data_IF_707706601617
#
_entry.id   IF_707706601617
#
_cell.length_a   1.000
_cell.length_b   1.000
_cell.length_c   1.000
_cell.angle_alpha   90.00
_cell.angle_beta   90.00
_cell.angle_gamma   90.00
#
_symmetry.space_group_name_H-M   'P 1'
#
loop_
_entity.id
_entity.type
_entity.pdbx_description
1 polymer ?
#
# COMPACT_ATOMS: atom_id res chain seq x y z
N UNK A 1 5.10 -1.77 -28.15
CA UNK A 1 6.34 -2.86 -29.24
C UNK A 1 6.40 -4.14 -28.63
N UNK A 2 6.32 -5.24 -29.60
CA UNK A 2 6.50 -6.55 -29.42
C UNK A 2 7.55 -6.99 -29.63
N UNK A 3 8.89 -7.77 -29.19
CA UNK A 3 10.12 -8.08 -30.16
C UNK A 3 9.60 -9.39 -30.41
N UNK A 4 10.42 -9.81 -31.93
CA UNK A 4 10.83 -11.11 -32.42
C UNK A 4 10.61 -12.34 -31.67
N UNK A 5 9.49 -13.08 -31.76
CA UNK A 5 9.59 -14.19 -30.87
C UNK A 5 8.29 -14.26 -29.47
N UNK A 6 8.09 -12.93 -29.74
CA UNK A 6 6.55 -12.90 -28.55
C UNK A 6 5.54 -13.58 -29.03
N UNK A 7 5.04 -14.32 -28.36
CA UNK A 7 4.23 -15.00 -28.52
C UNK A 7 2.55 -14.03 -28.52
N UNK A 8 2.45 -14.48 -29.36
CA UNK A 8 0.80 -13.78 -30.23
C UNK A 8 -0.67 -14.06 -28.87
N UNK A 9 -0.37 -15.11 -28.65
CA UNK A 9 -1.88 -15.43 -27.06
C UNK A 9 -1.61 -14.90 -26.20
N UNK A 10 -0.29 -14.10 -26.30
CA UNK A 10 0.07 -13.57 -24.64
C UNK A 10 -0.06 -12.40 -24.77
N UNK A 11 -0.25 -12.00 -25.64
CA UNK A 11 0.26 -9.88 -25.87
C UNK A 11 -1.31 -9.32 -25.12
N UNK A 12 -1.91 -9.70 -24.62
CA UNK A 12 -2.95 -8.74 -24.01
C UNK A 12 -2.04 -8.73 -22.53
N UNK A 13 -1.56 -7.07 -22.37
CA UNK A 13 -0.82 -7.33 -21.12
C UNK A 13 -2.30 -6.60 -20.08
N UNK A 14 -2.03 -7.22 -18.61
CA UNK A 14 -2.41 -6.58 -17.43
C UNK A 14 -2.33 -5.00 -17.68
N UNK A 15 -3.45 -4.48 -17.58
CA UNK A 15 -3.62 -3.23 -17.43
C UNK A 15 -2.82 -2.32 -16.01
N UNK A 16 -2.04 -1.21 -15.88
CA UNK A 16 -1.41 -0.53 -14.92
C UNK A 16 -2.75 0.28 -14.36
N UNK A 17 -2.98 0.25 -12.79
CA UNK A 17 -3.77 0.66 -12.13
C UNK A 17 -3.80 1.51 -11.61
N UNK A 18 -2.18 1.25 -10.74
CA UNK A 18 -1.51 1.96 -9.66
C UNK A 18 0.32 2.24 -10.48
N UNK A 19 0.36 3.80 -10.03
CA UNK A 19 1.44 4.62 -9.94
C UNK A 19 2.28 4.54 -9.19
N UNK A 20 3.00 4.60 -8.17
CA UNK A 20 3.35 4.69 -7.07
C UNK A 20 4.69 5.52 -7.59
N UNK A 21 5.24 6.74 -7.16
CA UNK A 21 6.53 7.69 -7.09
C UNK A 21 7.36 7.43 -6.10
N UNK A 22 8.66 7.69 -6.73
CA UNK A 22 9.41 7.97 -6.03
C UNK A 22 9.85 9.42 -5.01
N UNK A 23 10.77 9.37 -4.11
CA UNK A 23 11.23 10.43 -3.85
C UNK A 23 12.80 10.75 -4.49
N UNK A 24 13.44 12.30 -4.67
CA UNK A 24 14.68 12.61 -4.50
C UNK A 24 14.97 13.50 -3.76
N UNK A 25 16.18 13.90 -3.42
CA UNK A 25 16.64 14.61 -1.94
C UNK A 25 16.74 13.33 -1.01
N UNK A 26 15.53 13.71 0.34
CA UNK A 26 15.82 12.41 1.41
C UNK A 26 14.50 11.52 1.06
N UNK A 27 15.25 10.54 1.33
CA UNK A 27 15.16 8.90 1.13
C UNK A 27 13.82 8.64 1.93
N UNK A 28 12.73 7.79 1.52
CA UNK A 28 11.67 7.67 2.50
C UNK A 28 12.25 6.78 3.14
N UNK A 29 12.79 6.29 4.34
CA UNK A 29 13.15 5.05 5.28
C UNK A 29 12.39 4.79 6.15
N UNK A 30 12.25 3.79 6.87
CA UNK A 30 12.06 3.63 7.79
C UNK A 30 12.46 3.97 9.16
N UNK A 31 12.14 4.49 10.35
CA UNK A 31 13.06 5.30 11.27
C UNK A 31 14.64 4.45 12.18
N UNK A 32 14.47 3.31 11.55
CA UNK A 32 15.86 2.58 12.18
C UNK A 32 16.65 2.99 11.14
N UNK A 33 16.27 2.40 9.55
CA UNK A 33 17.44 2.48 8.76
C UNK A 33 17.53 4.40 8.60
N UNK A 34 17.29 5.16 9.01
CA UNK A 34 16.68 6.27 8.82
C UNK A 34 18.26 6.84 9.63
N UNK A 35 17.88 6.33 10.77
CA UNK A 35 18.85 6.37 11.92
C UNK A 35 20.36 6.05 11.83
N UNK A 36 20.45 5.45 10.72
CA UNK A 36 21.70 4.51 11.06
C UNK A 36 22.32 5.21 9.34
N UNK A 37 21.26 6.29 8.53
CA UNK A 37 22.04 7.01 7.54
C UNK A 37 21.30 8.45 7.28
N UNK A 38 21.61 8.86 8.32
CA UNK A 38 20.66 10.23 8.49
C UNK A 38 20.87 11.17 7.14
N UNK A 39 22.32 11.06 6.94
CA UNK A 39 22.78 11.84 5.33
C UNK A 39 21.97 11.42 4.38
N UNK A 40 21.30 10.12 4.18
CA UNK A 40 20.57 9.45 3.39
C UNK A 40 20.10 10.11 2.21
N UNK A 41 20.29 10.79 1.12
CA UNK A 41 19.91 11.39 -0.22
C UNK A 41 19.88 10.43 -1.56
N UNK A 42 19.32 10.69 -2.43
CA UNK A 42 19.42 10.31 -3.51
C UNK A 42 19.17 11.56 -4.60
N UNK A 43 19.64 11.27 -6.11
CA UNK A 43 18.84 12.53 -6.66
C UNK A 43 18.04 12.35 -7.20
N UNK A 44 17.69 13.10 -8.38
CA UNK A 44 16.33 12.85 -9.41
C UNK A 44 16.97 11.93 -9.96
N UNK A 45 16.39 10.90 -10.44
CA UNK A 45 16.66 9.57 -11.36
C UNK A 45 15.84 9.91 -12.71
N UNK A 46 16.60 9.71 -13.80
CA UNK A 46 15.83 9.65 -15.12
C UNK A 46 14.43 9.01 -15.22
N UNK A 47 13.65 9.46 -16.32
CA UNK A 47 11.98 8.54 -15.76
C UNK A 47 11.96 7.25 -16.01
N UNK A 48 12.06 6.62 -14.79
CA UNK A 48 12.20 4.92 -14.58
C UNK A 48 10.53 4.59 -13.92
N UNK A 49 10.48 3.30 -14.90
CA UNK A 49 8.98 2.70 -14.45
C UNK A 49 9.39 1.23 -13.93
N UNK A 50 9.47 0.87 -12.83
CA UNK A 50 9.53 -0.38 -12.31
C UNK A 50 8.27 -1.68 -11.85
N UNK A 51 7.81 -2.20 -12.64
CA UNK A 51 6.83 -3.01 -12.63
C UNK A 51 6.78 -3.96 -11.00
N UNK A 52 6.34 -3.79 -9.82
CA UNK A 52 5.94 -4.59 -9.23
C UNK A 52 5.21 -5.89 -9.13
N UNK A 53 6.50 -7.50 -9.15
CA UNK A 53 5.95 -9.02 -9.74
C UNK A 53 4.94 -9.03 -9.10
N UNK A 54 3.93 -9.88 -9.76
CA UNK A 54 2.88 -10.61 -8.82
C UNK A 54 3.32 -11.18 -7.99
N UNK A 55 2.49 -11.24 -6.49
CA UNK A 55 3.05 -11.84 -5.39
C UNK A 55 4.33 -11.66 -4.60
N UNK A 56 4.62 -10.20 -5.05
CA UNK A 56 5.47 -8.97 -4.03
C UNK A 56 4.48 -8.22 -3.67
N UNK A 57 4.81 -7.75 -2.81
CA UNK A 57 4.53 -6.39 -2.41
C UNK A 57 5.11 -4.96 -2.00
N UNK A 58 4.43 -3.84 -2.17
CA UNK A 58 5.43 -2.71 -1.97
C UNK A 58 5.12 -1.97 -0.93
N UNK A 59 5.74 -1.26 -0.38
CA UNK A 59 5.36 0.07 0.47
C UNK A 59 4.60 0.85 -0.07
N UNK A 60 3.81 1.30 -0.15
CA UNK A 60 2.90 2.39 -0.79
C UNK A 60 2.92 4.06 -0.02
N UNK A 61 3.82 4.95 -0.46
CA UNK A 61 3.99 6.28 0.41
C UNK A 61 2.23 6.73 -0.50
N UNK A 62 1.42 7.56 0.23
CA UNK A 62 0.10 8.09 0.13
C UNK A 62 0.35 9.46 -0.66
N UNK A 63 1.63 10.17 -0.06
CA UNK A 63 2.21 11.78 -0.82
C UNK A 63 2.56 11.45 -2.46
N UNK A 64 2.82 10.46 -2.72
CA UNK A 64 3.47 10.59 -4.31
C UNK A 64 2.31 9.34 -5.27
N UNK A 65 1.52 8.96 -5.27
CA UNK A 65 0.67 7.93 -5.47
C UNK A 65 -0.64 8.69 -6.85
N UNK A 66 -0.14 7.98 -8.01
CA UNK A 66 -1.26 8.47 -8.93
C UNK A 66 -2.64 6.85 -9.17
N UNK A 67 -3.39 6.52 -9.71
CA UNK A 67 -4.48 5.47 -9.58
C UNK A 67 -5.79 5.54 -10.34
N UNK A 68 -5.96 4.65 -10.97
CA UNK A 68 -6.69 4.72 -11.60
C UNK A 68 -8.48 4.78 -11.38
N UNK A 69 -9.26 5.67 -11.61
CA UNK A 69 -10.74 5.65 -10.84
C UNK A 69 -11.29 4.69 -10.36
N UNK A 70 -11.19 3.15 -11.48
CA UNK A 70 -12.21 2.11 -11.31
C UNK A 70 -10.97 1.26 -9.52
N UNK A 71 -10.32 1.79 -9.10
CA UNK A 71 -9.23 0.98 -8.04
C UNK A 71 -9.56 2.22 -6.69
N UNK A 72 -10.20 3.12 -6.98
CA UNK A 72 -10.70 4.09 -6.18
C UNK A 72 -11.13 3.00 -4.64
N UNK A 73 -12.25 1.67 -4.88
CA UNK A 73 -12.26 1.36 -3.47
C UNK A 73 -11.17 0.94 -2.88
N UNK A 74 -9.95 0.77 -3.37
CA UNK A 74 -8.74 0.17 -2.68
C UNK A 74 -8.00 0.93 -2.26
N UNK A 75 -8.44 2.32 -2.15
CA UNK A 75 -7.59 3.50 -1.39
C UNK A 75 -8.41 3.75 -0.60
N UNK A 76 -8.27 3.06 0.72
CA UNK A 76 -8.60 3.38 2.10
C UNK A 76 -7.63 3.44 3.03
N UNK A 77 -7.04 4.46 3.24
CA UNK A 77 -5.82 4.67 4.54
C UNK A 77 -6.06 4.06 5.84
N UNK A 78 -5.93 3.19 6.49
CA UNK A 78 -6.05 2.65 7.52
C UNK A 78 -6.23 3.67 9.10
N UNK A 79 -6.95 3.64 9.85
CA UNK A 79 -6.43 4.54 10.88
C UNK A 79 -5.70 4.87 11.95
N UNK A 80 -5.25 6.19 11.69
CA UNK A 80 -4.25 7.17 12.37
C UNK A 80 -4.73 8.32 13.33
N UNK A 81 -3.86 8.67 14.54
CA UNK A 81 -4.19 9.38 15.52
C UNK A 81 -4.86 8.70 16.37
N UNK A 82 -5.87 9.46 17.21
CA UNK A 82 -6.40 9.76 17.45
C UNK A 82 -7.97 9.00 17.89
N UNK A 83 -8.75 7.94 18.13
CA UNK A 83 -10.15 7.95 18.33
C UNK A 83 -11.27 9.38 18.90
N UNK A 84 -12.31 9.28 18.56
CA UNK A 84 -13.22 10.45 19.11
C UNK A 84 -12.90 10.48 20.91
N UNK A 85 -12.37 9.69 21.58
CA UNK A 85 -12.54 9.74 23.06
C UNK A 85 -10.81 10.10 23.32
N UNK A 86 -9.89 10.21 22.39
CA UNK A 86 -8.91 11.10 22.61
C UNK A 86 -8.08 9.83 22.67
N UNK A 87 -7.95 8.88 22.66
CA UNK A 87 -7.36 7.37 23.01
C UNK A 87 -6.47 6.89 21.66
N UNK A 88 -5.22 7.07 21.40
CA UNK A 88 -4.20 6.71 20.20
C UNK A 88 -4.67 5.27 19.55
N UNK A 89 -4.73 5.45 18.39
CA UNK A 89 -4.79 4.44 17.30
C UNK A 89 -3.99 3.47 17.67
N UNK A 90 -2.57 3.74 17.76
CA UNK A 90 -0.81 3.33 17.98
C UNK A 90 -0.37 2.69 16.70
N UNK A 91 -1.08 3.03 15.68
CA UNK A 91 -0.01 2.57 14.31
C UNK A 91 0.08 3.61 13.28
N UNK A 92 0.70 4.67 14.12
CA UNK A 92 0.82 5.88 12.80
C UNK A 92 1.96 5.24 11.71
N UNK A 93 1.96 5.66 10.86
CA UNK A 93 3.01 5.88 9.74
C UNK A 93 2.80 4.08 8.94
N UNK A 94 1.75 3.06 9.25
CA UNK A 94 1.77 1.98 9.05
C UNK A 94 0.38 2.25 7.74
N UNK A 95 -0.37 3.43 7.65
CA UNK A 95 -1.55 3.41 6.57
C UNK A 95 -1.31 2.85 5.56
N UNK A 96 -0.70 3.91 4.51
CA UNK A 96 -0.39 3.56 3.13
C UNK A 96 0.61 2.43 3.03
N UNK A 97 1.37 2.08 4.07
CA UNK A 97 2.16 0.46 3.88
C UNK A 97 1.07 -0.21 3.24
N UNK A 98 0.03 -0.31 4.55
CA UNK A 98 -0.99 -1.43 4.84
C UNK A 98 -1.96 -1.34 3.51
N UNK A 99 -2.27 0.22 3.17
CA UNK A 99 -3.53 0.11 1.81
C UNK A 99 -2.70 -0.49 0.93
N UNK A 100 -0.97 -0.29 0.65
CA UNK A 100 -0.83 -1.01 -0.53
C UNK A 100 -0.79 -2.13 -0.74
N UNK A 101 -0.26 -2.90 0.76
CA UNK A 101 -0.01 -4.25 0.41
C UNK A 101 -1.75 -5.17 0.45
N UNK A 102 -2.76 -4.64 0.65
CA UNK A 102 -4.26 -4.73 0.12
C UNK A 102 -4.72 -4.47 -0.89
N UNK A 103 -4.15 -3.29 -1.78
CA UNK A 103 -4.78 -3.27 -2.82
C UNK A 103 -3.37 -4.19 -3.96
N UNK A 104 -2.31 -4.32 -3.45
CA UNK A 104 -1.94 -5.09 -4.20
C UNK A 104 -1.87 -6.60 -4.39
N UNK A 105 -2.35 -6.86 -3.10
CA UNK A 105 -3.52 -8.49 -3.61
C UNK A 105 -4.10 -8.52 -4.34
N UNK A 106 -5.16 -7.60 -4.39
CA UNK A 106 -6.51 -7.46 -4.66
C UNK A 106 -6.13 -6.86 -6.41
N UNK A 107 -4.62 -6.08 -6.50
CA UNK A 107 -4.75 -6.24 -8.11
C UNK A 107 -3.75 -7.17 -8.69
N UNK A 108 -3.31 -8.05 -7.42
CA UNK A 108 -2.72 -9.44 -8.05
C UNK A 108 -3.48 -10.73 -8.67
N UNK A 109 -4.56 -10.16 -7.66
CA UNK A 109 -6.21 -11.27 -8.10
C UNK A 109 -6.43 -10.85 -9.36
N UNK A 110 -6.93 -9.86 -9.72
CA UNK A 110 -7.84 -8.87 -10.47
C UNK A 110 -6.79 -9.30 -12.01
N UNK A 111 -5.50 -9.20 -12.09
CA UNK A 111 -4.76 -9.53 -13.24
C UNK A 111 -4.72 -8.17 -13.49
N UNK A 112 -4.16 -6.96 -12.47
CA UNK A 112 -3.69 -4.88 -12.97
C UNK A 112 -2.94 -5.20 -12.03
N UNK A 113 -2.07 -4.62 -13.12
CA UNK A 113 -0.48 -4.08 -12.84
C UNK A 113 -0.07 -2.84 -11.82
N UNK A 114 0.41 -3.36 -10.76
CA UNK A 114 1.30 -2.20 -10.57
C UNK A 114 2.24 -1.81 -10.61
N UNK A 115 3.24 -0.28 -10.80
CA UNK A 115 3.91 0.04 -10.97
C UNK A 115 4.83 1.24 -9.81
N UNK A 116 6.12 1.22 -10.00
CA UNK A 116 6.93 2.22 -8.65
C UNK A 116 7.61 2.55 -10.00
N UNK A 117 8.43 3.68 -9.45
CA UNK A 117 9.62 5.06 -10.31
C UNK A 117 9.15 6.49 -10.44
N UNK A 118 8.71 6.27 -11.88
CA UNK A 118 8.36 8.29 -11.94
C UNK A 118 6.87 8.34 -11.51
N UNK A 119 7.01 9.50 -11.29
CA UNK A 119 7.57 10.75 -11.00
C UNK A 119 8.29 10.64 -9.64
N UNK A 120 9.39 11.40 -9.58
CA UNK A 120 10.50 11.19 -8.46
C UNK A 120 10.14 12.78 -7.93
N UNK A 121 9.51 12.95 -6.94
CA UNK A 121 8.93 13.94 -5.81
C UNK A 121 10.03 14.29 -4.91
N UNK A 122 10.45 16.09 -5.02
CA UNK A 122 11.89 16.54 -4.24
C UNK A 122 11.11 16.57 -2.68
N UNK A 123 12.04 15.26 -1.40
CA UNK A 123 11.52 15.54 -0.45
C UNK A 123 12.31 16.29 0.29
N UNK A 124 11.79 17.76 0.67
CA UNK A 124 12.44 18.52 1.17
C UNK A 124 12.45 18.62 3.06
N UNK A 125 11.47 17.76 3.10
CA UNK A 125 11.34 17.72 4.75
C UNK A 125 11.13 16.35 5.88
N UNK A 126 12.22 16.15 6.53
CA UNK A 126 11.94 15.23 7.03
C UNK A 126 11.72 14.79 8.37
N UNK A 127 10.76 14.47 9.18
CA UNK A 127 10.63 14.29 10.48
C UNK A 127 11.91 13.95 11.09
N UNK A 128 11.53 14.22 12.19
CA UNK A 128 12.52 13.49 13.36
C UNK A 128 12.20 12.10 13.57
N UNK A 129 13.67 11.12 13.37
CA UNK A 129 13.58 9.83 13.17
C UNK A 129 13.16 9.27 14.89
N UNK A 130 13.95 9.98 15.80
CA UNK A 130 13.20 9.33 17.21
C UNK A 130 11.82 9.42 17.86
N UNK A 131 11.10 10.51 16.95
CA UNK A 131 9.97 10.53 17.37
C UNK A 131 9.48 9.04 16.16
N UNK A 132 9.93 9.34 15.03
CA UNK A 132 8.96 8.22 13.64
C UNK A 132 9.53 6.98 14.36
N UNK A 133 10.63 6.66 14.99
CA UNK A 133 10.76 5.00 15.39
C UNK A 133 10.16 4.89 16.50
N UNK A 134 9.11 5.75 17.93
CA UNK A 134 8.48 5.28 18.62
C UNK A 134 6.56 4.93 18.05
N UNK A 135 6.23 5.86 16.77
CA UNK A 135 5.31 5.52 16.50
C UNK A 135 5.13 4.34 15.76
N UNK A 136 6.52 4.09 14.91
CA UNK A 136 6.67 2.64 14.07
C UNK A 136 6.35 1.89 14.81
N UNK A 137 6.48 1.64 16.28
CA UNK A 137 7.57 0.68 16.69
C UNK A 137 6.17 -0.21 16.63
N UNK A 138 4.79 -0.28 16.93
CA UNK A 138 3.82 -1.49 16.87
C UNK A 138 3.66 -1.90 15.97
N UNK A 139 3.74 -1.05 15.05
CA UNK A 139 3.34 -1.13 13.32
C UNK A 139 4.38 -2.20 12.86
N UNK A 140 5.47 -2.18 13.51
CA UNK A 140 6.65 -3.26 13.13
C UNK A 140 6.29 -4.59 13.32
N UNK A 141 6.52 -5.00 14.78
CA UNK A 141 6.16 -6.62 14.56
C UNK A 141 4.38 -6.72 14.08
N UNK A 142 3.33 -6.41 13.88
CA UNK A 142 2.39 -6.32 13.50
C UNK A 142 2.33 -6.76 11.59
N UNK A 143 2.97 -5.94 11.15
CA UNK A 143 3.60 -5.80 9.60
C UNK A 143 3.98 -7.08 9.30
N UNK A 144 5.18 -7.91 10.13
CA UNK A 144 5.61 -9.17 9.59
C UNK A 144 4.50 -10.32 9.78
N UNK A 145 3.33 -10.10 10.24
CA UNK A 145 2.22 -10.63 10.29
C UNK A 145 0.98 -10.52 9.33
N UNK A 146 1.03 -9.04 9.44
CA UNK A 146 -0.16 -8.66 8.60
C UNK A 146 -0.30 -9.17 7.18
N UNK A 147 1.20 -8.80 6.33
CA UNK A 147 1.20 -9.37 5.11
C UNK A 147 1.19 -10.70 4.84
N UNK A 148 1.45 -11.64 5.42
CA UNK A 148 1.41 -13.18 5.22
C UNK A 148 -0.26 -13.37 5.44
N UNK A 149 -1.07 -12.59 6.45
CA UNK A 149 -2.40 -12.77 6.34
C UNK A 149 -3.02 -12.26 5.32
N UNK A 150 -2.40 -11.11 5.29
CA UNK A 150 -3.04 -11.07 3.71
C UNK A 150 -2.83 -11.78 1.98
N UNK A 151 -1.84 -12.21 2.53
CA UNK A 151 -1.67 -13.43 1.20
C UNK A 151 -2.13 -14.46 1.51
N UNK A 152 -2.22 -15.35 2.16
CA UNK A 152 -3.33 -16.36 2.38
C UNK A 152 -4.81 -16.43 1.98
N UNK A 153 -5.11 -15.30 2.19
CA UNK A 153 -6.93 -14.74 1.47
C UNK A 153 -7.14 -15.03 0.28
N UNK A 154 -7.64 -15.95 0.11
CA UNK A 154 -7.84 -16.97 -1.17
C UNK A 154 -9.22 -15.77 -1.70
N UNK A 155 -9.23 -14.60 -2.67
CA UNK A 155 -10.29 -14.16 -2.89
C UNK A 155 -10.70 -14.84 -3.81
N UNK A 156 -11.96 -14.52 -4.47
CA UNK A 156 -12.60 -15.33 -5.25
C UNK A 156 -14.05 -14.21 -6.27
N UNK A 157 -13.93 -12.64 -5.96
CA UNK A 157 -14.81 -11.68 -6.36
C UNK A 157 -13.93 -11.05 -7.86
N UNK A 158 -14.70 -10.77 -8.52
CA UNK A 158 -13.64 -10.31 -9.67
C UNK A 158 -14.29 -8.44 -10.02
N UNK A 159 -14.46 -7.99 -8.56
CA UNK A 159 -14.35 -6.48 -8.93
C UNK A 159 -13.06 -6.16 -7.68
N UNK A 160 -12.96 -4.66 -7.83
CA UNK A 160 -11.63 -3.94 -6.92
C UNK A 160 -12.61 -3.82 -5.71
N UNK A 161 -14.50 -3.53 -5.30
CA UNK A 161 -14.99 -2.91 -4.17
C UNK A 161 -15.48 -4.55 -3.61
N UNK A 162 -15.62 -5.43 -4.48
CA UNK A 162 -16.10 -7.07 -4.05
C UNK A 162 -15.01 -7.51 -3.36
N UNK A 163 -13.41 -7.22 -4.22
CA UNK A 163 -12.74 -7.69 -3.55
C UNK A 163 -12.45 -7.75 -2.32
N UNK A 164 -12.44 -5.85 -2.16
CA UNK A 164 -11.63 -5.18 -0.58
C UNK A 164 -12.95 -6.06 0.35
N UNK A 165 -14.16 -5.78 -0.24
CA UNK A 165 -15.16 -6.24 0.78
C UNK A 165 -14.60 -7.51 1.24
N UNK A 166 -14.19 -8.46 0.32
CA UNK A 166 -14.33 -10.32 0.59
C UNK A 166 -12.79 -10.49 1.38
N UNK A 167 -12.13 -9.32 1.01
CA UNK A 167 -10.19 -9.55 1.83
C UNK A 167 -10.95 -8.87 3.45
N UNK A 168 -11.31 -7.87 3.47
CA UNK A 168 -11.71 -7.29 4.94
C UNK A 168 -12.79 -8.62 6.10
N UNK A 169 -13.46 -8.74 5.16
CA UNK A 169 -14.12 -10.58 5.62
C UNK A 169 -13.20 -11.64 6.03
N UNK A 170 -12.19 -12.10 5.51
CA UNK A 170 -11.61 -13.13 5.56
C UNK A 170 -10.41 -12.77 6.46
N UNK A 171 -9.54 -11.74 6.02
CA UNK A 171 -7.91 -11.32 6.46
C UNK A 171 -8.23 -11.85 8.21
N UNK A 172 -7.54 -12.26 8.70
CA UNK A 172 -6.77 -12.65 10.22
C UNK A 172 -6.13 -11.63 11.12
N UNK A 173 -7.26 -10.50 11.00
CA UNK A 173 -6.11 -9.73 12.04
C UNK A 173 -5.78 -9.78 13.34
N UNK A 174 -5.21 -9.58 14.26
CA UNK A 174 -4.79 -9.38 15.56
C UNK A 174 -5.92 -8.89 16.06
N UNK A 175 -6.21 -9.63 17.41
CA UNK A 175 -8.05 -9.13 18.12
C UNK A 175 -7.80 -8.19 19.14
N UNK A 176 -7.34 -7.28 18.57
CA UNK A 176 -7.07 -5.92 18.93
C UNK A 176 -7.90 -4.61 18.85
N UNK A 177 -8.43 -4.16 19.68
CA UNK A 177 -9.76 -2.55 19.47
C UNK A 177 -9.22 -1.95 18.31
N UNK A 178 -7.72 -1.93 17.87
CA UNK A 178 -7.51 -1.35 16.51
C UNK A 178 -8.29 -1.69 15.43
N UNK A 179 -7.78 -3.59 15.37
CA UNK A 179 -8.32 -4.16 14.02
C UNK A 179 -9.55 -4.09 13.86
N UNK A 180 -10.35 -4.52 15.03
CA UNK A 180 -11.93 -4.49 15.11
C UNK A 180 -12.76 -3.23 14.29
N UNK A 181 -11.78 -2.34 14.44
CA UNK A 181 -12.54 -1.09 14.28
C UNK A 181 -11.98 -0.55 12.68
N UNK A 182 -10.76 -1.24 12.38
CA UNK A 182 -10.16 -1.11 11.01
C UNK A 182 -10.97 -2.04 9.85
N UNK A 183 -11.52 -2.86 10.60
CA UNK A 183 -12.47 -3.94 9.85
C UNK A 183 -13.77 -3.68 9.46
N UNK A 184 -14.23 -3.28 10.60
CA UNK A 184 -15.69 -2.48 10.09
C UNK A 184 -15.30 -1.23 9.38
N UNK A 185 -14.02 -0.41 9.43
CA UNK A 185 -14.28 0.78 8.51
C UNK A 185 -14.14 0.42 7.04
N UNK A 186 -13.18 -0.27 6.74
CA UNK A 186 -13.03 -1.02 5.51
C UNK A 186 -14.12 -1.62 4.92
N UNK A 187 -15.11 -2.46 5.50
CA UNK A 187 -16.23 -3.15 5.35
C UNK A 187 -17.23 -1.71 4.80
N UNK A 188 -17.45 -0.61 5.80
CA UNK A 188 -18.38 0.13 5.55
C UNK A 188 -18.03 1.27 4.03
N UNK A 189 -16.16 1.11 3.97
CA UNK A 189 -15.67 2.15 2.76
C UNK A 189 -16.19 1.07 1.47
N UNK A 190 -16.03 -0.22 1.75
CA UNK A 190 -16.48 -1.17 0.13
C UNK A 190 -17.55 -0.78 -0.11
N UNK A 191 -18.50 -0.49 1.11
CA UNK A 191 -20.06 -0.39 0.78
C UNK A 191 -20.52 0.65 0.00
N UNK A 192 -19.51 1.70 0.25
CA UNK A 192 -19.91 3.17 -1.03
C UNK A 192 -19.99 2.59 -2.36
N UNK A 193 -19.05 1.81 -2.47
CA UNK A 193 -18.76 1.40 -3.98
C UNK A 193 -19.39 0.17 -4.41
N UNK A 194 -20.61 -0.53 -3.70
CA UNK A 194 -21.09 -1.62 -3.98
C UNK A 194 -22.98 -1.11 -4.39
N UNK A 195 -22.94 -0.22 -3.17
CA UNK A 195 -24.56 0.47 -3.99
C UNK A 195 -25.12 1.19 -5.44
N UNK A 196 -24.11 0.83 -6.34
CA UNK A 196 -24.32 1.48 -7.91
C UNK A 196 -25.20 0.86 -8.37
#
# INVERSE_FOLDING_TARGET
MYTRGFPYKIRNKHPVVISHGLWSNKMDLDARTQLRNPDAMIDAYPPMVSFIPKGYFFPMSSMNLAFRREVTPLMYFPLMGYDPKGIPWGYDRFDDIWAGIFAKKICDHLGLGVVNGSPFVEHRKASDPNKNLEKERAGLAVNEKLWREVDEVALKQNSPAQCYRELAQKIRFPKERYFEKLREAMLFWAGLFLTR
#
